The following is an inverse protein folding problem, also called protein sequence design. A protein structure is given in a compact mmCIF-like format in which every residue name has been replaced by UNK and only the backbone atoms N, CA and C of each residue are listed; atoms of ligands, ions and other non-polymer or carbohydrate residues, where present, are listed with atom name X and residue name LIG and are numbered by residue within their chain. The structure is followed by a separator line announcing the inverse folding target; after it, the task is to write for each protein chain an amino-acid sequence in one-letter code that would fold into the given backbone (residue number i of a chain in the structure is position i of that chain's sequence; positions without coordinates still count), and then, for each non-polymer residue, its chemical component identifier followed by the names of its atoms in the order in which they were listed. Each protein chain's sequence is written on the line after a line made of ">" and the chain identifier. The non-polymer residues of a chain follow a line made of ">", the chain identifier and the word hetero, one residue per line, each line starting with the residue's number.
data_IF_630248781441
#
_entry.id   IF_630248781441
#
_cell.length_a   1.000
_cell.length_b   1.000
_cell.length_c   1.000
_cell.angle_alpha   90.00
_cell.angle_beta   90.00
_cell.angle_gamma   90.00
#
_symmetry.space_group_name_H-M   'P 1'
#
loop_
_entity.id
_entity.type
_entity.pdbx_description
1 polymer ?
#
# COMPACT_ATOMS: atom_id res chain seq x y z
N UNK A 1 24.00 -4.79 -5.20
CA UNK A 1 24.39 -5.78 -3.87
C UNK A 1 22.98 -5.77 -3.04
N UNK A 2 22.05 -4.81 -2.94
CA UNK A 2 20.46 -5.20 -2.40
C UNK A 2 19.60 -6.33 -2.93
N UNK A 3 19.24 -6.80 -4.34
CA UNK A 3 18.52 -7.64 -4.66
C UNK A 3 18.96 -9.24 -4.15
N UNK A 4 20.60 -9.34 -4.10
CA UNK A 4 21.61 -10.13 -3.43
C UNK A 4 20.77 -10.64 -2.20
N UNK A 5 21.62 -9.50 -1.32
CA UNK A 5 20.58 -9.45 0.15
C UNK A 5 19.20 -9.81 0.45
N UNK A 6 18.34 -9.30 -0.46
CA UNK A 6 16.89 -9.49 -0.27
C UNK A 6 17.04 -11.15 -0.87
N UNK A 7 17.15 -11.54 -1.69
CA UNK A 7 17.09 -12.87 -2.25
C UNK A 7 17.73 -14.05 -1.23
N UNK A 8 18.91 -13.62 -0.98
CA UNK A 8 19.36 -14.45 0.15
C UNK A 8 18.99 -14.85 1.44
N UNK A 9 17.60 -13.34 2.09
CA UNK A 9 17.43 -13.49 3.65
C UNK A 9 15.84 -13.42 3.45
N UNK A 10 15.18 -13.82 2.03
CA UNK A 10 13.50 -13.50 1.83
C UNK A 10 13.03 -14.29 2.87
N UNK A 11 13.19 -15.27 3.58
CA UNK A 11 12.73 -16.56 4.18
C UNK A 11 12.79 -15.52 5.92
N UNK A 12 13.72 -15.04 6.46
CA UNK A 12 14.08 -14.16 7.63
C UNK A 12 13.24 -12.78 7.50
N UNK A 13 13.24 -12.54 6.07
CA UNK A 13 12.29 -11.23 6.69
C UNK A 13 11.01 -11.22 6.39
N UNK A 14 10.51 -12.42 5.47
CA UNK A 14 9.36 -12.57 5.94
C UNK A 14 8.77 -13.27 7.04
N UNK A 15 9.57 -13.52 8.08
CA UNK A 15 9.20 -14.18 9.56
C UNK A 15 9.37 -13.08 10.15
N UNK A 16 10.42 -12.61 10.12
CA UNK A 16 9.89 -11.44 10.88
C UNK A 16 9.20 -10.02 10.68
N UNK A 17 8.72 -10.04 9.50
CA UNK A 17 7.64 -9.19 9.17
C UNK A 17 6.33 -9.92 10.02
N UNK A 18 6.52 -10.96 10.04
CA UNK A 18 4.90 -12.31 10.27
C UNK A 18 4.96 -11.66 12.04
N UNK A 19 6.38 -12.22 12.97
CA UNK A 19 6.49 -11.69 13.96
C UNK A 19 6.27 -10.06 14.37
N UNK A 20 6.45 -9.32 13.48
CA UNK A 20 5.95 -7.77 14.00
C UNK A 20 4.64 -7.38 13.82
N UNK A 21 4.26 -8.32 12.90
CA UNK A 21 2.47 -8.62 12.41
C UNK A 21 1.57 -8.97 14.07
N UNK A 22 2.13 -10.02 14.18
CA UNK A 22 1.40 -10.77 15.45
C UNK A 22 1.77 -10.26 16.69
N UNK A 23 2.68 -9.01 17.16
CA UNK A 23 2.93 -8.34 18.32
C UNK A 23 1.95 -7.38 18.41
N UNK A 24 1.14 -7.18 17.61
CA UNK A 24 0.30 -5.99 17.66
C UNK A 24 -0.98 -6.08 18.26
N UNK A 25 -1.25 -5.50 18.87
CA UNK A 25 -3.01 -5.84 19.51
C UNK A 25 -4.25 -5.45 18.31
N UNK A 26 -5.47 -6.15 18.71
CA UNK A 26 -6.21 -6.13 17.64
C UNK A 26 -6.44 -6.76 16.10
N UNK A 27 -5.56 -7.74 16.36
CA UNK A 27 -5.78 -8.95 14.97
C UNK A 27 -6.19 -10.47 15.21
N UNK A 28 -6.88 -10.33 14.58
CA UNK A 28 -7.70 -11.57 14.70
C UNK A 28 -7.84 -12.61 13.35
N UNK A 29 -6.58 -11.47 12.38
CA UNK A 29 -6.52 -12.53 10.92
C UNK A 29 -5.06 -13.76 11.18
N UNK A 30 -4.91 -14.86 10.76
CA UNK A 30 -4.44 -16.02 11.05
C UNK A 30 -3.16 -16.03 9.89
N UNK A 31 -2.35 -16.47 10.50
CA UNK A 31 -0.36 -16.39 9.20
C UNK A 31 -1.03 -16.56 7.72
N UNK A 32 -2.25 -17.57 7.88
CA UNK A 32 -2.56 -17.57 5.92
C UNK A 32 -3.35 -17.07 5.62
N UNK A 33 -4.04 -15.72 6.28
CA UNK A 33 -4.71 -15.22 5.92
C UNK A 33 -3.90 -13.92 4.92
N UNK A 34 -2.14 -13.62 5.72
CA UNK A 34 -1.19 -13.22 5.45
C UNK A 34 -0.38 -13.47 4.63
N UNK A 35 -0.32 -14.78 4.06
CA UNK A 35 0.56 -15.20 3.33
C UNK A 35 0.41 -14.49 1.87
N UNK A 36 0.16 -13.36 1.38
CA UNK A 36 0.20 -13.29 -0.19
C UNK A 36 0.52 -11.96 0.00
N UNK A 37 0.32 -11.00 1.16
CA UNK A 37 0.60 -9.68 0.75
C UNK A 37 2.32 -8.63 0.76
N UNK A 38 2.85 -8.81 1.80
CA UNK A 38 4.78 -8.87 2.13
C UNK A 38 5.11 -9.67 1.43
N UNK A 39 4.87 -11.38 1.03
CA UNK A 39 5.64 -12.01 0.30
C UNK A 39 5.71 -11.68 -1.19
N UNK A 40 4.73 -11.37 -1.67
CA UNK A 40 4.44 -11.30 -3.43
C UNK A 40 5.45 -9.89 -3.19
N UNK A 41 4.86 -9.05 -2.95
CA UNK A 41 5.43 -7.63 -2.43
C UNK A 41 7.40 -7.38 -3.02
N UNK A 42 7.93 -8.11 -1.73
CA UNK A 42 9.11 -9.10 -1.84
C UNK A 42 9.88 -9.49 -2.90
N UNK A 43 9.18 -10.52 -3.17
CA UNK A 43 9.28 -10.98 -4.87
C UNK A 43 9.55 -10.13 -5.88
N UNK A 44 8.43 -9.15 -6.08
CA UNK A 44 8.42 -8.63 -7.17
C UNK A 44 9.40 -7.36 -7.05
N UNK A 45 10.07 -6.81 -5.90
CA UNK A 45 10.84 -6.07 -5.64
C UNK A 45 12.60 -6.29 -5.69
N UNK A 46 12.74 -7.86 -5.26
CA UNK A 46 14.11 -8.38 -6.03
C UNK A 46 13.85 -8.71 -7.31
N UNK A 47 12.89 -8.86 -8.12
CA UNK A 47 12.58 -9.00 -9.72
C UNK A 47 12.78 -7.97 -10.06
N UNK A 48 12.26 -7.18 -10.10
CA UNK A 48 12.55 -5.20 -9.98
C UNK A 48 14.14 -4.92 -10.27
N UNK A 49 14.81 -5.35 -8.69
CA UNK A 49 16.27 -4.71 -8.68
C UNK A 49 16.96 -5.51 -9.63
N UNK A 50 16.87 -6.73 -9.99
CA UNK A 50 17.46 -7.92 -10.99
C UNK A 50 17.27 -6.93 -12.63
N UNK A 51 16.36 -6.74 -12.55
CA UNK A 51 15.80 -6.05 -13.99
C UNK A 51 16.89 -4.83 -14.27
N UNK A 52 16.69 -3.73 -13.11
CA UNK A 52 17.99 -2.56 -13.40
C UNK A 52 19.34 -2.84 -13.35
N UNK A 53 19.32 -4.02 -13.08
CA UNK A 53 21.25 -4.86 -13.48
C UNK A 53 20.90 -5.13 -14.84
N UNK A 54 20.27 -5.42 -15.68
CA UNK A 54 20.47 -5.70 -17.12
C UNK A 54 20.76 -4.53 -18.04
N UNK A 55 20.72 -4.87 -19.38
CA UNK A 55 21.18 -4.20 -20.24
C UNK A 55 19.78 -3.13 -20.38
N UNK A 56 18.43 -3.75 -20.63
CA UNK A 56 17.28 -2.91 -20.43
C UNK A 56 16.69 -2.70 -19.23
N UNK A 57 17.07 -1.69 -18.40
CA UNK A 57 16.56 -1.14 -17.23
C UNK A 57 15.22 -0.53 -16.64
N UNK A 58 15.18 -0.24 -18.22
CA UNK A 58 13.99 0.47 -18.21
C UNK A 58 12.22 -0.40 -18.21
N UNK A 59 12.78 -1.48 -18.34
CA UNK A 59 12.08 -2.91 -18.03
C UNK A 59 11.47 -2.97 -16.62
N UNK A 60 11.92 -2.59 -15.65
CA UNK A 60 11.82 -2.40 -14.22
C UNK A 60 10.40 -1.47 -13.81
N UNK A 61 10.29 -0.36 -14.94
CA UNK A 61 9.02 0.41 -14.68
C UNK A 61 7.54 -0.59 -15.07
N UNK A 62 7.27 -1.41 -15.40
CA UNK A 62 6.59 -2.66 -15.46
C UNK A 62 6.24 -3.34 -14.52
N UNK A 63 7.35 -3.16 -13.45
CA UNK A 63 7.20 -3.74 -12.27
C UNK A 63 7.02 -2.76 -11.28
N UNK A 64 7.35 -2.01 -10.83
CA UNK A 64 6.89 -1.04 -10.17
C UNK A 64 6.45 0.33 -10.20
N UNK A 65 6.02 0.85 -11.83
CA UNK A 65 5.86 1.93 -12.04
C UNK A 65 6.85 3.00 -12.31
N UNK A 66 6.25 4.15 -12.67
CA UNK A 66 7.37 4.81 -12.98
C UNK A 66 7.64 5.56 -11.94
N UNK A 67 8.70 6.90 -11.85
CA UNK A 67 9.67 7.80 -10.39
C UNK A 67 8.88 9.09 -10.16
N UNK A 68 7.79 9.32 -11.14
CA UNK A 68 7.36 10.38 -10.96
C UNK A 68 5.93 10.20 -10.03
N UNK A 69 5.46 9.17 -9.30
CA UNK A 69 4.56 8.96 -8.70
C UNK A 69 3.41 8.92 -9.75
N UNK A 70 3.10 9.19 -11.31
CA UNK A 70 1.91 8.89 -11.65
C UNK A 70 1.61 7.23 -11.73
N UNK A 71 0.07 7.60 -11.44
CA UNK A 71 -0.08 5.99 -11.62
C UNK A 71 -0.26 5.87 -12.95
N UNK A 72 0.61 4.79 -13.53
CA UNK A 72 0.52 3.62 -14.43
C UNK A 72 0.56 2.63 -14.22
N UNK A 73 0.25 1.31 -14.67
CA UNK A 73 0.53 0.23 -14.52
C UNK A 73 1.81 -0.46 -14.22
N UNK A 74 1.23 -0.97 -12.97
CA UNK A 74 2.70 -1.80 -12.47
C UNK A 74 2.20 -3.26 -11.91
N UNK A 75 2.96 -4.12 -12.05
CA UNK A 75 2.74 -5.46 -10.99
C UNK A 75 2.82 -5.68 -9.49
N UNK A 76 3.43 -4.09 -9.32
CA UNK A 76 3.41 -4.28 -7.25
C UNK A 76 2.55 -3.23 -7.26
N UNK A 77 1.50 -2.61 -7.95
CA UNK A 77 0.67 -1.19 -7.75
C UNK A 77 -0.73 -2.47 -8.19
N UNK A 78 -0.98 -3.53 -8.91
CA UNK A 78 -1.83 -4.01 -9.11
C UNK A 78 -1.87 -4.95 -7.50
N UNK A 79 -0.77 -6.05 -7.54
CA UNK A 79 -1.03 -6.78 -6.17
C UNK A 79 -1.03 -5.94 -5.07
N UNK A 80 -0.55 -4.85 -4.62
CA UNK A 80 -0.77 -3.93 -3.75
C UNK A 80 -2.06 -3.74 -3.51
N UNK A 81 -2.88 -3.59 -4.03
CA UNK A 81 -4.46 -2.96 -4.67
C UNK A 81 -5.32 -4.22 -4.32
N UNK A 82 -4.80 -5.20 -4.93
CA UNK A 82 -5.14 -6.35 -4.49
C UNK A 82 -4.84 -7.07 -2.51
N UNK A 83 -3.68 -6.60 -2.36
CA UNK A 83 -3.50 -6.92 -0.98
C UNK A 83 -4.24 -5.92 0.31
N UNK A 84 -3.93 -4.73 -0.46
CA UNK A 84 -5.24 -3.45 0.40
C UNK A 84 -7.02 -4.35 0.59
N UNK A 85 -7.36 -4.35 -0.90
CA UNK A 85 -8.64 -5.40 -0.46
C UNK A 85 -8.52 -6.48 0.01
N UNK A 86 -8.00 -7.68 0.10
CA UNK A 86 -7.91 -8.70 1.02
C UNK A 86 -7.97 -8.24 2.56
N UNK A 87 -7.03 -7.02 2.72
CA UNK A 87 -6.60 -6.69 4.13
C UNK A 87 -8.19 -5.87 4.98
N UNK A 88 -8.83 -5.66 3.90
CA UNK A 88 -10.39 -5.06 4.49
C UNK A 88 -11.15 -6.09 4.88
N UNK A 89 -10.89 -7.38 3.82
CA UNK A 89 -12.09 -8.13 3.96
C UNK A 89 -11.84 -8.88 5.39
N UNK A 90 -10.23 -9.07 6.03
CA UNK A 90 -10.22 -9.51 7.34
C UNK A 90 -9.85 -8.33 8.51
N UNK A 91 -10.82 -7.64 7.93
CA UNK A 91 -11.15 -6.37 9.18
C UNK A 91 -10.04 -5.49 9.35
N UNK A 92 -9.17 -5.07 8.49
CA UNK A 92 -7.77 -4.53 9.37
C UNK A 92 -8.51 -2.78 9.10
N UNK A 93 -7.66 -1.80 9.65
CA UNK A 93 -7.89 -0.68 9.50
C UNK A 93 -6.66 -0.53 8.11
N UNK A 94 -7.01 0.91 7.75
CA UNK A 94 -5.96 1.50 7.31
C UNK A 94 -4.57 1.91 7.43
N UNK A 95 -4.73 1.93 8.60
CA UNK A 95 -3.29 2.69 9.59
C UNK A 95 -2.31 1.29 9.55
N UNK A 96 -3.06 -0.20 10.20
CA UNK A 96 -2.69 -1.45 10.19
C UNK A 96 -1.56 -1.52 8.29
N UNK A 97 -3.08 -1.49 7.29
CA UNK A 97 -1.90 -1.63 6.02
C UNK A 97 -0.37 -0.80 6.12
N UNK A 98 -0.83 0.84 6.33
CA UNK A 98 0.47 1.30 5.84
C UNK A 98 1.19 0.32 6.37
N UNK A 99 1.25 0.22 8.21
CA UNK A 99 2.62 -0.92 9.14
C UNK A 99 2.38 -1.86 8.77
N UNK A 100 1.89 -2.61 7.85
CA UNK A 100 2.31 -3.71 7.17
C UNK A 100 3.40 -3.83 6.49
N UNK A 101 3.25 -2.65 5.21
CA UNK A 101 4.38 -2.12 4.69
C UNK A 101 6.18 -1.62 5.17
N UNK A 102 5.47 -0.73 6.55
CA UNK A 102 6.85 -0.29 7.15
C UNK A 102 6.87 -1.38 7.59
N UNK A 103 6.81 -2.27 8.34
CA UNK A 103 7.66 -3.77 9.24
C UNK A 103 8.21 -3.79 8.35
N UNK A 104 8.36 -4.19 6.68
CA UNK A 104 9.30 -5.06 5.63
C UNK A 104 10.61 -3.74 5.34
N UNK A 105 10.18 -2.62 5.34
CA UNK A 105 11.17 -1.72 5.29
C UNK A 105 11.92 -1.66 6.69
N UNK A 106 11.70 -1.63 7.87
CA UNK A 106 12.33 -2.13 9.46
C UNK A 106 13.10 -3.45 9.11
N UNK A 107 12.68 -4.47 8.76
CA UNK A 107 12.85 -5.72 8.56
C UNK A 107 13.92 -5.52 7.84
N UNK A 108 14.03 -5.32 6.65
CA UNK A 108 14.99 -4.83 5.76
C UNK A 108 16.63 -4.29 6.43
N UNK A 109 16.14 -3.34 7.08
CA UNK A 109 17.07 -2.49 7.49
C UNK A 109 17.61 -2.76 8.65
N UNK A 110 17.00 -3.61 9.57
CA UNK A 110 17.33 -3.70 11.05
C UNK A 110 18.33 -5.10 10.56
N UNK A 111 17.86 -6.09 9.47
CA UNK A 111 18.66 -7.19 8.94
C UNK A 111 20.00 -6.88 8.23
N UNK A 112 20.00 -5.74 7.62
CA UNK A 112 21.36 -4.89 6.86
C UNK A 112 22.05 -4.78 7.76
N UNK A 113 21.59 -4.09 9.25
CA UNK A 113 22.36 -3.53 10.02
C UNK A 113 23.42 -4.98 10.79
N UNK A 114 22.14 -5.68 11.05
CA UNK A 114 23.04 -7.00 11.71
C UNK A 114 24.14 -7.86 10.64
N UNK A 115 23.62 -7.66 9.87
CA UNK A 115 24.80 -8.61 8.72
C UNK A 115 25.78 -7.91 8.57
N UNK A 116 26.05 -6.44 8.88
CA UNK A 116 27.00 -5.64 8.10
C UNK A 116 27.09 -5.50 6.99
N UNK A 117 25.95 -5.30 6.06
CA UNK A 117 25.57 -5.26 4.80
C UNK A 117 25.11 -4.66 4.21
N UNK A 118 25.66 -3.10 4.24
CA UNK A 118 25.03 -1.25 4.07
C UNK A 118 24.92 -1.46 2.87
N UNK A 119 23.66 -0.66 2.38
CA UNK A 119 23.04 -0.16 1.29
C UNK A 119 23.83 1.13 0.66
N UNK A 120 23.88 1.20 -0.82
CA UNK A 120 23.88 2.61 -1.36
C UNK A 120 22.45 3.50 -1.11
N UNK A 121 22.89 4.80 -0.85
CA UNK A 121 21.40 5.41 -0.66
C UNK A 121 20.74 5.53 -2.12
N UNK A 122 21.38 5.12 -3.27
CA UNK A 122 20.33 5.22 -4.51
C UNK A 122 19.74 3.40 -4.52
N UNK A 123 20.15 2.20 -3.94
CA UNK A 123 19.63 0.96 -3.69
C UNK A 123 18.29 1.42 -2.56
N UNK A 124 18.65 2.41 -1.43
CA UNK A 124 18.12 2.33 -0.45
C UNK A 124 16.66 3.64 -1.40
N UNK A 125 17.00 4.61 -1.83
CA UNK A 125 15.95 5.36 -2.90
C UNK A 125 15.20 4.48 -3.82
N UNK A 126 15.59 3.58 -4.13
CA UNK A 126 14.89 2.46 -5.13
C UNK A 126 13.71 1.39 -3.86
N UNK A 127 14.22 1.00 -3.11
CA UNK A 127 13.32 0.36 -1.93
C UNK A 127 12.27 1.37 -1.61
N UNK A 128 12.38 2.30 -1.11
CA UNK A 128 11.77 2.93 -0.56
C UNK A 128 10.46 3.91 -1.64
N UNK A 129 11.35 4.15 -2.93
CA UNK A 129 10.22 4.53 -3.82
C UNK A 129 8.88 2.78 -4.43
N UNK A 130 9.55 1.79 -4.42
CA UNK A 130 8.80 0.39 -4.31
C UNK A 130 7.81 0.88 -3.47
N UNK A 131 8.24 0.65 -2.07
CA UNK A 131 7.40 0.86 -0.92
C UNK A 131 6.25 1.71 -1.03
N UNK A 132 6.27 3.42 -1.51
CA UNK A 132 6.00 4.24 -1.21
C UNK A 132 4.41 3.88 -2.31
N UNK A 133 4.87 3.49 -3.84
CA UNK A 133 4.05 2.97 -5.07
C UNK A 133 3.03 2.02 -4.29
N UNK A 134 3.21 0.92 -3.83
CA UNK A 134 2.65 0.04 -3.01
C UNK A 134 1.61 0.23 -2.16
N UNK A 135 2.32 1.16 -1.27
CA UNK A 135 1.51 1.91 0.16
C UNK A 135 0.26 2.58 -0.73
N UNK A 136 0.40 3.20 -1.77
CA UNK A 136 -0.30 4.85 -2.53
C UNK A 136 -1.30 3.65 -2.85
N UNK A 137 -0.86 2.28 -3.93
CA UNK A 137 -2.07 2.08 -4.32
C UNK A 137 -3.26 0.29 -3.66
N UNK A 138 -2.37 0.02 -2.25
CA UNK A 138 -2.84 -0.40 -1.47
C UNK A 138 -4.13 0.69 -0.84
N UNK A 139 -3.31 1.60 0.25
CA UNK A 139 -4.52 2.33 0.33
C UNK A 139 -5.03 2.90 -0.16
N UNK A 140 -5.31 3.06 -1.55
CA UNK A 140 -6.04 3.58 -2.82
C UNK A 140 -7.43 2.64 -2.53
N UNK A 141 -7.21 1.33 -3.41
CA UNK A 141 -8.03 0.32 -2.96
C UNK A 141 -8.36 -0.05 -1.65
N UNK A 142 -8.14 0.10 -0.55
CA UNK A 142 -8.54 -0.05 0.17
C UNK A 142 -9.77 0.94 0.66
N UNK A 143 -9.60 2.30 0.64
CA UNK A 143 -9.93 3.31 0.69
C UNK A 143 -11.44 3.41 -0.02
N UNK A 144 -11.04 3.12 -1.63
CA UNK A 144 -11.91 3.24 -2.26
C UNK A 144 -13.39 1.60 -1.92
N UNK A 145 -12.82 0.44 -1.66
CA UNK A 145 -13.92 -0.43 -1.57
C UNK A 145 -14.65 -0.39 -0.12
N UNK A 146 -13.79 0.45 1.15
CA UNK A 146 -14.26 0.70 2.39
C UNK A 146 -15.52 1.63 2.05
N UNK A 147 -15.40 2.53 1.59
CA UNK A 147 -16.57 3.50 1.25
C UNK A 147 -17.46 3.17 -0.28
N UNK A 148 -17.22 2.03 -0.53
CA UNK A 148 -18.34 1.59 -1.68
C UNK A 148 -19.16 0.86 -0.24
N UNK A 149 -18.16 0.03 0.99
CA UNK A 149 -19.57 -1.06 1.68
C UNK A 149 -20.27 -0.02 2.66
N UNK A 150 -19.97 1.14 2.94
CA UNK A 150 -20.21 2.44 3.35
C UNK A 150 -21.52 2.38 2.70
N UNK A 151 -21.32 2.87 1.71
CA UNK A 151 -22.26 3.47 0.75
C UNK A 151 -23.92 2.59 0.65
N UNK A 152 -22.89 1.22 0.68
CA UNK A 152 -24.44 -0.19 0.05
C UNK A 152 -24.84 -0.20 1.77
N UNK A 153 -24.48 -0.18 2.34
CA UNK A 153 -25.40 -0.32 4.14
C UNK A 153 -25.83 0.99 3.94
N UNK A 154 -25.89 1.77 3.88
CA UNK A 154 -26.42 3.13 4.16
C UNK A 154 -27.77 3.57 2.67
N UNK A 155 -27.30 2.37 1.73
CA UNK A 155 -28.49 2.40 0.53
C UNK A 155 -29.44 1.54 0.62
N UNK A 156 -28.91 -0.03 1.56
CA UNK A 156 -30.01 -0.81 2.62
C UNK A 156 -31.08 -0.63 3.75
N UNK A 157 -30.24 0.56 4.68
CA UNK A 157 -30.69 0.93 5.44
C UNK A 157 -32.27 1.86 5.47
N UNK A 158 -32.62 2.87 4.02
CA UNK A 158 -33.29 3.69 3.52
C UNK A 158 -34.71 2.63 3.61
N UNK A 159 -35.63 2.86 5.01
CA UNK A 159 -37.14 2.19 5.04
C UNK A 159 -37.35 2.09 3.53
N UNK A 160 -37.97 1.16 3.08
CA UNK A 160 -39.14 1.42 2.51
C UNK A 160 -40.18 1.57 3.10
N UNK A 161 -40.80 2.97 3.16
CA UNK A 161 -41.78 3.61 3.28
C UNK A 161 -41.70 5.36 2.64
N UNK A 162 -42.20 5.29 1.51
CA UNK A 162 -43.00 6.53 1.21
C UNK A 162 -44.03 6.07 -0.19
N UNK A 163 -44.91 5.62 0.80
CA UNK A 163 -46.72 5.83 0.04
C UNK A 163 -46.95 7.14 -0.69
N UNK A 164 -47.45 6.65 -2.20
CA UNK A 164 -48.46 7.07 -3.09
C UNK A 164 -48.30 8.82 -2.71
N UNK A 165 -48.26 9.61 -3.28
CA UNK A 165 -49.08 10.85 -3.73
C UNK A 165 -48.81 11.50 -5.00
N UNK A 166 -49.51 11.35 -5.73
CA UNK A 166 -49.11 12.38 -7.17
C UNK A 166 -49.06 13.41 -7.24
N UNK A 167 -48.13 14.37 -7.62
CA UNK A 167 -48.32 15.53 -8.41
C UNK A 167 -47.38 15.44 -9.63
N UNK A 168 -47.71 16.07 -10.86
CA UNK A 168 -47.19 15.99 -11.73
C UNK A 168 -46.69 17.60 -12.03
N UNK A 169 -45.09 17.71 -12.16
CA UNK A 169 -44.99 19.29 -12.93
C UNK A 169 -43.40 19.49 -13.55
N UNK A 170 -42.82 18.49 -13.97
CA UNK A 170 -41.70 19.38 -14.85
C UNK A 170 -40.23 19.49 -14.08
N UNK A 171 -39.13 19.26 -14.16
CA UNK A 171 -37.76 19.95 -14.33
C UNK A 171 -36.85 19.07 -15.63
N UNK A 172 -36.60 19.99 -16.32
CA UNK A 172 -36.15 19.73 -17.56
C UNK A 172 -34.73 18.78 -16.89
N UNK A 173 -34.20 17.56 -18.34
CA UNK A 173 -33.44 17.05 -18.31
C UNK A 173 -32.11 17.75 -18.94
N UNK A 174 -31.80 18.86 -18.21
CA UNK A 174 -30.31 19.49 -18.78
C UNK A 174 -29.04 19.94 -17.46
N UNK A 175 -28.61 18.65 -16.57
CA UNK A 175 -27.40 18.99 -16.30
C UNK A 175 -26.64 17.85 -15.54
N UNK A 176 -25.83 17.29 -16.43
CA UNK A 176 -25.31 16.45 -16.31
C UNK A 176 -23.37 16.83 -16.27
N UNK A 177 -22.96 17.85 -15.14
CA UNK A 177 -21.85 17.98 -15.17
C UNK A 177 -21.81 18.83 -13.55
N UNK A 178 -21.60 18.89 -12.94
CA UNK A 178 -21.00 19.62 -11.60
C UNK A 178 -20.97 18.84 -9.88
N UNK A 179 -21.47 17.47 -10.04
CA UNK A 179 -20.72 17.07 -9.12
C UNK A 179 -19.74 15.42 -8.65
N UNK A 180 -18.62 15.83 -9.01
CA UNK A 180 -17.69 15.34 -8.04
C UNK A 180 -17.51 16.15 -6.86
N UNK A 181 -17.69 15.54 -6.03
CA UNK A 181 -17.12 15.92 -4.62
C UNK A 181 -15.70 15.92 -4.83
N UNK A 182 -15.05 17.52 -4.72
CA UNK A 182 -13.56 17.90 -4.29
C UNK A 182 -13.11 17.05 -3.24
N UNK A 183 -12.47 15.99 -3.62
CA UNK A 183 -11.36 15.21 -2.69
C UNK A 183 -10.89 16.31 -1.30
N UNK A 184 -10.66 16.37 -0.40
CA UNK A 184 -10.46 17.32 0.16
C UNK A 184 -9.00 17.17 0.55
N UNK A 185 -7.62 18.20 0.70
CA UNK A 185 -6.54 17.64 1.16
C UNK A 185 -5.77 16.90 2.26
N UNK A 186 -7.18 16.47 2.87
CA UNK A 186 -6.75 16.14 4.54
C UNK A 186 -6.10 14.63 4.36
N UNK A 187 -6.09 13.67 3.46
CA UNK A 187 -5.54 12.36 3.64
C UNK A 187 -4.39 12.99 3.19
N UNK A 188 -3.51 13.86 2.27
CA UNK A 188 -2.23 13.83 2.45
C UNK A 188 -1.54 14.59 3.56
N UNK A 189 -2.30 15.26 4.47
CA UNK A 189 -1.40 15.95 5.32
C UNK A 189 -1.15 14.63 6.60
N UNK A 190 -2.18 13.71 6.74
CA UNK A 190 -1.48 11.94 7.43
C UNK A 190 -0.44 11.08 6.04
N UNK A 191 0.33 11.61 5.26
CA UNK A 191 1.31 10.77 4.95
C UNK A 191 2.50 11.53 5.08
N UNK A 192 2.60 13.06 5.51
CA UNK A 192 3.15 14.22 6.01
C UNK A 192 3.42 14.43 7.56
N UNK A 193 2.47 13.56 7.88
CA UNK A 193 2.55 13.93 9.89
C UNK A 193 3.13 11.89 9.97
N UNK A 194 3.47 10.77 9.11
CA UNK A 194 4.43 9.82 9.38
C UNK A 194 5.45 9.93 9.17
N UNK A 195 5.88 11.21 8.38
CA UNK A 195 7.57 11.48 8.57
C UNK A 195 8.64 11.47 9.55
N UNK A 196 8.02 11.70 10.99
CA UNK A 196 8.89 11.24 12.44
C UNK A 196 9.14 9.68 12.35
N UNK A 197 8.26 8.99 12.10
CA UNK A 197 8.56 7.07 11.78
C UNK A 197 9.27 7.15 10.50
N UNK A 198 9.51 8.26 9.90
CA UNK A 198 10.48 7.22 9.00
C UNK A 198 11.93 8.32 9.31
N UNK A 199 12.27 9.19 9.90
CA UNK A 199 13.56 9.54 10.85
C UNK A 199 14.66 8.76 12.07
N UNK A 200 13.81 7.70 11.85
CA UNK A 200 14.41 6.91 12.29
C UNK A 200 15.42 5.83 11.41
N UNK A 201 15.30 6.03 10.13
CA UNK A 201 16.43 5.25 8.97
C UNK A 201 17.30 6.91 8.54
N UNK A 202 16.87 7.87 9.13
CA UNK A 202 18.38 8.97 8.71
C UNK A 202 18.97 9.12 9.83
N UNK A 203 18.68 8.85 10.81
CA UNK A 203 19.63 8.92 11.69
C UNK A 203 21.29 8.12 11.65
N UNK A 204 21.45 6.90 10.67
CA UNK A 204 22.18 5.53 10.71
C UNK A 204 22.95 6.19 9.53
N UNK A 205 22.86 7.10 8.67
CA UNK A 205 23.85 7.77 7.76
C UNK A 205 24.52 8.87 8.83
N UNK A 206 24.68 9.45 9.38
CA UNK A 206 25.43 10.65 9.66
C UNK A 206 26.56 10.10 10.68
N UNK A 207 27.11 9.36 10.45
CA UNK A 207 28.84 8.48 11.25
C UNK A 207 29.81 8.34 10.37
#
# INVERSE_FOLDING_TARGET
>A
MLHTFLSNNRNDLIARCRAKVASRPARDASEQQLENGVPLFLDQLITKLKIEQTDSPLESRLVSGPADGNQAFSAIGGSAASNGHELLKLGFTVDQVVHDYGDLCQAITDLAQERDAPFSIDEFRTLNRCLDNAIADAVTEFSYRRDFIVAGQHAAERPKDMGRSSTNSGISFTRLRSHLPRQKPEAFRSLVQLAPYWNGAYRALDV
#
